data_IF_783594886530
#
_entry.id   IF_783594886530
#
_cell.length_a   1.000
_cell.length_b   1.000
_cell.length_c   1.000
_cell.angle_alpha   90.00
_cell.angle_beta   90.00
_cell.angle_gamma   90.00
#
_symmetry.space_group_name_H-M   'P 1'
#
loop_
_entity.id
_entity.type
_entity.pdbx_description
1 polymer ?
#
# COMPACT_ATOMS: atom_id res chain seq x y z
N UNK A 1 2.33 30.14 17.48
CA UNK A 1 2.37 29.12 17.74
C UNK A 1 3.03 28.39 16.77
N UNK A 2 3.70 27.27 17.25
CA UNK A 2 4.80 26.70 16.37
C UNK A 2 4.04 25.39 15.65
N UNK A 3 3.51 25.56 14.15
CA UNK A 3 2.59 24.36 13.36
C UNK A 3 3.47 23.44 13.80
N UNK A 4 2.76 22.11 14.15
CA UNK A 4 3.38 20.70 13.87
C UNK A 4 3.34 20.50 12.90
N UNK A 5 4.73 19.67 12.47
CA UNK A 5 5.38 19.40 10.70
C UNK A 5 4.10 18.48 10.31
N UNK A 6 4.07 18.77 9.07
CA UNK A 6 2.74 17.69 8.31
C UNK A 6 3.57 16.00 8.61
N UNK A 7 2.52 15.21 8.93
CA UNK A 7 2.95 14.05 8.63
C UNK A 7 2.58 13.38 7.98
N UNK A 8 3.32 12.25 7.65
CA UNK A 8 2.84 10.99 6.62
C UNK A 8 3.47 9.79 6.33
N UNK A 9 2.58 8.78 6.15
CA UNK A 9 3.31 7.33 6.21
C UNK A 9 3.84 7.06 4.60
N UNK A 10 5.09 6.71 4.36
CA UNK A 10 5.75 6.40 2.83
C UNK A 10 5.50 4.68 2.77
N UNK A 11 4.71 4.03 2.38
CA UNK A 11 4.33 2.77 1.74
C UNK A 11 5.26 2.02 0.21
N UNK A 12 6.02 0.79 0.31
CA UNK A 12 5.96 0.46 -1.07
C UNK A 12 5.25 -0.86 -0.86
N UNK A 13 4.96 -1.67 -1.92
CA UNK A 13 4.82 -2.86 -2.76
C UNK A 13 6.29 -4.06 -2.40
N UNK A 14 6.28 -4.84 -1.74
CA UNK A 14 7.35 -5.46 -1.68
C UNK A 14 7.49 -7.04 -1.75
N UNK A 15 8.70 -7.66 -1.46
CA UNK A 15 8.47 -9.08 -1.66
C UNK A 15 7.71 -9.74 -3.22
N UNK A 16 7.57 -9.23 -4.08
CA UNK A 16 7.21 -9.52 -5.26
C UNK A 16 7.63 -10.34 -6.25
N UNK A 17 9.19 -10.90 -6.01
CA UNK A 17 9.94 -11.68 -6.56
C UNK A 17 8.95 -12.76 -6.16
N UNK A 18 9.10 -14.58 -7.41
CA UNK A 18 8.84 -15.47 -7.08
C UNK A 18 9.56 -16.41 -7.90
N UNK A 19 10.23 -17.33 -7.07
CA UNK A 19 10.96 -18.46 -7.47
C UNK A 19 11.84 -18.10 -8.24
N UNK A 20 12.33 -18.34 -9.72
CA UNK A 20 13.63 -17.63 -9.88
C UNK A 20 13.19 -16.52 -11.17
N UNK A 21 12.50 -15.55 -10.48
CA UNK A 21 12.07 -14.47 -11.60
C UNK A 21 11.90 -13.40 -10.33
N UNK A 22 13.01 -12.04 -10.45
CA UNK A 22 12.88 -11.12 -9.29
C UNK A 22 12.26 -9.69 -9.98
N UNK A 23 11.99 -9.09 -9.35
CA UNK A 23 10.93 -7.57 -9.46
C UNK A 23 11.46 -6.90 -8.50
N UNK A 24 11.61 -5.69 -8.89
CA UNK A 24 11.57 -4.07 -8.02
C UNK A 24 13.36 -4.66 -7.43
N UNK A 25 13.34 -3.56 -6.34
CA UNK A 25 14.88 -3.55 -5.43
C UNK A 25 14.03 -3.41 -3.64
N UNK A 26 14.00 -4.08 -3.19
CA UNK A 26 13.31 -4.14 -2.14
C UNK A 26 14.09 -3.28 -1.25
N UNK A 27 15.77 -3.59 -0.90
CA UNK A 27 16.59 -3.01 -0.27
C UNK A 27 16.84 -1.74 -0.72
N UNK A 28 16.56 -1.66 -1.94
CA UNK A 28 17.36 -0.14 -2.59
C UNK A 28 16.09 0.88 -1.34
N UNK A 29 15.20 0.46 -1.93
CA UNK A 29 14.15 1.28 -1.33
C UNK A 29 13.63 1.33 0.03
N UNK A 30 13.78 0.44 0.82
CA UNK A 30 13.85 0.15 2.29
C UNK A 30 14.34 1.30 2.83
N UNK A 31 15.19 2.22 2.86
CA UNK A 31 16.05 3.38 3.74
C UNK A 31 14.80 4.56 3.56
N UNK A 32 14.33 4.77 2.50
CA UNK A 32 12.93 6.04 2.16
C UNK A 32 11.72 5.60 2.88
N UNK A 33 11.29 4.46 2.97
CA UNK A 33 10.28 4.45 3.37
C UNK A 33 9.68 4.13 5.18
N UNK A 34 8.80 4.12 5.54
CA UNK A 34 7.83 4.09 6.65
C UNK A 34 7.20 2.83 7.27
N UNK A 35 6.36 2.33 6.50
CA UNK A 35 5.90 0.99 5.85
C UNK A 35 6.00 0.18 4.71
N UNK A 36 5.40 -1.04 4.57
CA UNK A 36 6.16 -2.21 3.49
C UNK A 36 4.66 -3.20 3.14
N UNK A 37 4.40 -3.46 2.17
CA UNK A 37 3.30 -4.16 2.07
C UNK A 37 3.77 -5.56 1.18
N UNK A 38 3.98 -6.90 2.03
CA UNK A 38 4.51 -8.03 1.91
C UNK A 38 3.76 -8.78 0.68
N UNK A 39 4.10 -8.88 -0.45
CA UNK A 39 2.91 -10.12 -1.10
C UNK A 39 3.02 -11.59 0.28
N UNK A 40 1.81 -11.91 -0.34
CA UNK A 40 1.19 -13.19 0.63
C UNK A 40 1.09 -14.71 -0.47
N UNK A 41 1.51 -14.46 -2.02
CA UNK A 41 1.71 -15.87 -2.41
C UNK A 41 0.83 -15.90 -3.11
N UNK A 42 -0.06 -15.32 -3.72
CA UNK A 42 -1.04 -15.11 -4.83
C UNK A 42 -0.79 -14.26 -5.64
N UNK A 43 -0.49 -13.37 -5.77
CA UNK A 43 -0.27 -12.61 -6.78
C UNK A 43 1.22 -12.45 -7.42
N UNK A 44 2.21 -12.78 -6.40
CA UNK A 44 3.60 -12.97 -6.21
C UNK A 44 4.48 -13.33 -4.93
N UNK A 45 5.41 -13.17 -4.17
CA UNK A 45 5.94 -13.73 -3.04
C UNK A 45 6.34 -15.58 -2.57
N UNK A 46 6.93 -15.95 -3.52
CA UNK A 46 7.16 -17.26 -2.63
C UNK A 46 7.35 -17.45 -1.41
N UNK A 47 7.22 -18.24 -0.47
CA UNK A 47 7.89 -18.48 0.71
C UNK A 47 9.02 -17.76 1.32
N UNK A 48 10.53 -18.48 0.15
CA UNK A 48 11.89 -17.92 0.70
C UNK A 48 11.66 -16.46 -0.22
N UNK A 49 10.96 -15.89 -0.51
CA UNK A 49 11.43 -14.55 -0.81
C UNK A 49 10.39 -13.60 0.49
N UNK A 50 9.03 -14.09 0.82
CA UNK A 50 8.30 -13.92 1.89
C UNK A 50 9.24 -13.27 3.38
N UNK A 51 10.03 -14.82 3.44
CA UNK A 51 10.73 -14.51 4.37
C UNK A 51 11.77 -13.75 4.70
N UNK A 52 12.56 -13.59 3.44
CA UNK A 52 13.80 -12.84 2.91
C UNK A 52 13.25 -11.36 3.05
N UNK A 53 12.21 -10.77 2.39
CA UNK A 53 11.46 -9.66 2.63
C UNK A 53 11.55 -9.28 3.92
N UNK A 54 10.53 -9.88 4.78
CA UNK A 54 10.02 -9.85 5.98
C UNK A 54 11.32 -9.16 7.09
N UNK A 55 12.41 -10.10 6.85
CA UNK A 55 13.84 -10.05 8.09
C UNK A 55 13.80 -9.02 7.53
N UNK A 56 14.38 -8.50 6.15
CA UNK A 56 14.96 -7.60 6.07
C UNK A 56 14.11 -5.71 6.50
N UNK A 57 12.85 -6.07 6.18
CA UNK A 57 11.76 -5.07 6.39
C UNK A 57 11.95 -4.57 8.38
N UNK A 58 11.67 -5.74 8.83
CA UNK A 58 12.05 -5.59 10.56
C UNK A 58 13.38 -5.63 11.38
N UNK A 59 14.70 -5.67 10.21
CA UNK A 59 15.99 -5.31 10.51
C UNK A 59 15.80 -3.58 9.75
N UNK A 60 15.34 -3.12 9.34
CA UNK A 60 15.14 -1.86 9.12
C UNK A 60 13.88 -1.10 9.72
N UNK A 61 13.52 -1.55 11.09
CA UNK A 61 12.42 -0.87 11.64
C UNK A 61 11.28 -0.66 10.82
N UNK A 62 10.91 -1.49 9.88
CA UNK A 62 9.45 -0.84 8.65
C UNK A 62 8.50 -1.60 9.57
N UNK A 63 7.21 -0.63 9.32
CA UNK A 63 6.30 -1.21 9.47
C UNK A 63 5.70 -2.45 8.84
N UNK A 64 5.34 -3.39 8.79
CA UNK A 64 5.57 -4.53 8.31
C UNK A 64 3.59 -4.74 7.64
N UNK A 65 2.91 -4.78 6.48
CA UNK A 65 1.78 -4.80 5.92
C UNK A 65 1.32 -6.09 5.26
N UNK A 66 0.36 -6.38 5.50
CA UNK A 66 -0.17 -7.57 4.26
C UNK A 66 -0.31 -7.55 3.29
N UNK A 67 0.10 -7.81 2.20
CA UNK A 67 -0.33 -7.37 0.64
C UNK A 67 -1.00 -8.51 -0.03
N UNK A 68 -2.78 -8.33 0.14
CA UNK A 68 -3.36 -9.08 -0.19
C UNK A 68 -4.22 -9.56 -1.79
N UNK A 69 -4.06 -10.37 -2.42
CA UNK A 69 -4.23 -10.26 -3.67
C UNK A 69 -5.29 -11.63 -4.32
N UNK A 70 -5.89 -11.26 -4.99
CA UNK A 70 -6.87 -12.45 -5.91
C UNK A 70 -5.81 -13.48 -6.34
N UNK A 71 -5.98 -14.99 -6.25
CA UNK A 71 -5.29 -16.23 -6.59
C UNK A 71 -4.94 -15.90 -8.19
N UNK A 72 -4.40 -15.00 -8.86
CA UNK A 72 -3.75 -14.69 -9.85
C UNK A 72 -2.12 -14.63 -10.14
N UNK A 73 -1.31 -15.49 -9.99
CA UNK A 73 -0.44 -15.78 -10.23
C UNK A 73 0.22 -15.00 -11.24
N UNK A 74 -0.37 -15.77 -12.12
CA UNK A 74 -0.14 -15.80 -14.01
C UNK A 74 -0.76 -13.69 -14.11
N UNK A 75 -1.36 -13.73 -13.70
CA UNK A 75 -1.59 -11.94 -13.98
C UNK A 75 -1.02 -11.16 -12.76
N UNK A 76 -0.18 -11.44 -12.57
CA UNK A 76 0.19 -10.51 -11.57
C UNK A 76 -0.86 -10.10 -9.94
N UNK A 77 -2.30 -10.55 -10.09
CA UNK A 77 -3.37 -9.80 -9.58
C UNK A 77 -3.84 -8.96 -10.38
N UNK A 78 -3.57 -8.81 -11.15
CA UNK A 78 -4.27 -7.62 -11.68
C UNK A 78 -5.33 -8.09 -12.27
N UNK A 79 -5.99 -9.07 -12.77
CA UNK A 79 -6.79 -9.17 -13.53
C UNK A 79 -8.18 -9.19 -12.58
N UNK A 80 -8.93 -8.48 -12.99
CA UNK A 80 -10.50 -8.61 -11.88
C UNK A 80 -10.95 -9.68 -11.97
N UNK A 81 -11.75 -10.38 -11.07
CA UNK A 81 -11.93 -11.71 -11.17
C UNK A 81 -13.15 -11.52 -9.89
N UNK A 82 -14.61 -12.41 -10.78
CA UNK A 82 -15.59 -12.53 -10.02
C UNK A 82 -15.65 -14.02 -8.74
N UNK A 83 -15.64 -13.37 -7.77
CA UNK A 83 -15.83 -14.40 -5.75
C UNK A 83 -16.50 -14.02 -5.29
N UNK A 84 -17.13 -14.63 -5.11
CA UNK A 84 -18.24 -14.46 -3.53
C UNK A 84 -17.66 -13.91 -2.87
N UNK A 85 -18.01 -12.75 -1.76
CA UNK A 85 -17.57 -12.04 -0.77
C UNK A 85 -16.74 -13.05 0.58
N UNK A 86 -17.79 -14.49 0.61
CA UNK A 86 -17.31 -15.33 1.56
C UNK A 86 -16.14 -16.31 1.42
N UNK A 87 -15.72 -16.73 -0.14
CA UNK A 87 -14.54 -16.81 -0.21
C UNK A 87 -13.46 -16.09 -0.73
N UNK A 88 -13.91 -14.78 -1.16
CA UNK A 88 -12.99 -13.85 -0.53
C UNK A 88 -12.51 -13.28 0.78
N UNK A 89 -13.21 -13.80 1.50
CA UNK A 89 -12.73 -13.39 2.84
C UNK A 89 -11.60 -14.83 3.30
N UNK A 90 -12.28 -15.87 2.86
CA UNK A 90 -11.45 -17.20 3.41
C UNK A 90 -9.95 -16.98 2.63
N UNK A 91 -9.83 -16.48 1.72
CA UNK A 91 -8.74 -15.63 0.57
C UNK A 91 -7.68 -14.60 1.23
N UNK A 92 -8.73 -13.62 1.98
CA UNK A 92 -7.72 -12.77 2.75
C UNK A 92 -7.46 -13.69 4.32
N UNK A 93 -8.13 -14.69 4.47
CA UNK A 93 -7.84 -15.35 5.96
C UNK A 93 -6.50 -16.02 5.74
N UNK A 94 -6.40 -16.89 4.40
CA UNK A 94 -5.36 -18.11 4.64
C UNK A 94 -4.13 -16.93 3.67
N UNK A 95 -4.14 -15.90 3.39
CA UNK A 95 -2.96 -14.82 3.13
C UNK A 95 -2.60 -14.41 4.75
N UNK A 96 -3.47 -13.51 5.51
CA UNK A 96 -2.75 -12.90 6.61
C UNK A 96 -2.16 -14.21 7.71
N UNK A 97 -2.99 -15.29 7.52
CA UNK A 97 -2.43 -16.24 8.31
C UNK A 97 -1.02 -16.71 8.30
N UNK A 98 -0.50 -17.06 7.12
CA UNK A 98 -0.02 -17.20 6.33
C UNK A 98 1.43 -16.35 6.04
N UNK A 99 1.45 -14.63 5.89
CA UNK A 99 2.55 -13.84 6.03
C UNK A 99 2.55 -13.65 8.02
N UNK A 100 1.51 -13.29 8.53
CA UNK A 100 1.73 -13.41 10.08
C UNK A 100 2.46 -14.99 10.74
N UNK A 101 3.08 -15.91 9.95
CA UNK A 101 3.42 -16.73 10.82
C UNK A 101 4.83 -16.39 10.27
N UNK A 102 5.51 -15.80 9.24
CA UNK A 102 6.54 -15.31 8.91
C UNK A 102 7.19 -13.99 9.57
N UNK A 103 6.20 -13.03 9.89
CA UNK A 103 6.12 -12.19 10.57
C UNK A 103 6.42 -12.35 12.11
N UNK A 104 5.97 -13.13 12.82
CA UNK A 104 6.19 -13.75 14.12
C UNK A 104 7.59 -14.34 14.18
N UNK A 105 7.84 -14.93 13.00
CA UNK A 105 9.14 -15.60 13.27
C UNK A 105 10.54 -14.60 13.25
N UNK A 106 10.31 -13.70 12.52
CA UNK A 106 11.16 -12.60 12.86
C UNK A 106 11.02 -11.52 13.68
N UNK A 107 10.35 -11.87 14.42
CA UNK A 107 10.17 -11.08 16.05
C UNK A 107 9.44 -9.66 15.29
N UNK A 108 8.86 -9.93 14.86
CA UNK A 108 7.77 -8.49 14.40
C UNK A 108 6.28 -8.81 14.28
N UNK A 109 5.69 -7.48 14.32
CA UNK A 109 4.10 -8.50 13.94
C UNK A 109 3.36 -7.16 12.59
N UNK A 110 2.44 -7.67 12.63
CA UNK A 110 1.80 -7.18 11.50
C UNK A 110 0.82 -5.65 11.82
N UNK A 111 1.02 -4.60 11.27
CA UNK A 111 0.76 -2.88 11.28
C UNK A 111 -0.43 -2.72 10.59
N UNK A 112 -0.34 -3.18 9.27
CA UNK A 112 -1.75 -3.07 8.62
C UNK A 112 -2.16 -4.07 7.11
N UNK A 113 -2.98 -4.03 6.75
CA UNK A 113 -3.84 -4.76 5.27
C UNK A 113 -3.56 -3.55 4.43
N UNK A 114 -3.31 -3.89 3.19
CA UNK A 114 -3.34 -3.52 1.60
C UNK A 114 -3.82 -4.43 0.57
N UNK A 115 -4.68 -4.34 -0.12
CA UNK A 115 -4.46 -5.21 -0.97
C UNK A 115 -4.09 -4.79 -2.26
N UNK A 116 -3.99 -5.54 -3.12
CA UNK A 116 -3.13 -5.55 -4.88
C UNK A 116 -3.81 -4.97 -5.66
N UNK A 117 -3.44 -4.92 -6.97
CA UNK A 117 -4.04 -4.47 -7.65
C UNK A 117 -5.74 -4.55 -7.83
N UNK A 118 -6.17 -5.45 -8.76
CA UNK A 118 -7.62 -5.35 -8.89
C UNK A 118 -8.19 -5.55 -7.75
N UNK A 119 -7.78 -6.54 -6.72
CA UNK A 119 -8.69 -6.33 -5.36
C UNK A 119 -8.59 -4.93 -4.90
N UNK A 120 -7.47 -4.39 -4.60
CA UNK A 120 -7.58 -2.46 -4.29
C UNK A 120 -8.71 -1.95 -4.68
N UNK A 121 -8.50 -2.22 -6.32
CA UNK A 121 -9.10 -0.96 -6.51
C UNK A 121 -11.29 -2.02 -6.51
N UNK A 122 -11.16 -3.10 -6.51
CA UNK A 122 -12.91 -3.57 -6.67
C UNK A 122 -13.16 -3.45 -4.92
N UNK A 123 -12.27 -3.23 -4.31
CA UNK A 123 -12.91 -3.09 -2.71
C UNK A 123 -12.58 -1.83 -2.17
N UNK A 124 -12.38 -1.05 -3.31
CA UNK A 124 -12.56 0.68 -3.30
C UNK A 124 -13.81 1.12 -3.88
N UNK A 125 -14.02 0.16 -4.82
CA UNK A 125 -15.26 0.51 -5.14
C UNK A 125 -16.73 -0.17 -4.92
N UNK A 126 -16.41 -1.54 -4.68
CA UNK A 126 -17.75 -2.11 -3.93
C UNK A 126 -17.63 -1.99 -2.22
N UNK A 127 -19.10 -2.03 -1.77
CA UNK A 127 -19.09 -2.24 -0.31
C UNK A 127 -18.45 -3.68 0.40
N UNK A 128 -19.29 -4.28 -0.28
CA UNK A 128 -19.50 -5.88 -0.01
C UNK A 128 -17.99 -6.31 -0.38
N UNK A 129 -16.76 -6.69 -1.27
CA UNK A 129 -15.82 -6.79 -1.49
C UNK A 129 -14.82 -6.40 -0.03
N UNK A 130 -15.37 -4.89 -0.01
CA UNK A 130 -14.65 -3.90 1.54
C UNK A 130 -14.72 -4.87 2.77
N UNK A 131 -15.81 -4.92 2.74
CA UNK A 131 -16.19 -5.53 3.90
C UNK A 131 -15.95 -6.96 3.66
N UNK A 132 -15.81 -7.82 2.95
CA UNK A 132 -15.40 -9.50 3.13
C UNK A 132 -13.71 -9.05 3.96
N UNK A 133 -13.09 -8.05 2.55
CA UNK A 133 -11.65 -7.88 3.44
C UNK A 133 -11.33 -7.28 4.83
N UNK A 134 -12.40 -6.30 5.48
CA UNK A 134 -12.62 -6.19 7.05
C UNK A 134 -12.76 -7.46 7.69
N UNK A 135 -13.96 -8.29 7.42
CA UNK A 135 -14.45 -9.42 8.19
C UNK A 135 -12.77 -10.20 8.14
N UNK A 136 -11.89 -10.49 7.62
CA UNK A 136 -10.76 -11.04 7.03
C UNK A 136 -10.14 -10.42 8.22
N UNK A 137 -9.70 -9.35 8.21
CA UNK A 137 -9.12 -8.60 9.08
C UNK A 137 -9.04 -8.62 10.67
N UNK A 138 -10.55 -8.38 10.71
CA UNK A 138 -11.26 -8.51 12.16
C UNK A 138 -10.51 -9.87 12.97
N UNK A 139 -11.12 -10.88 12.27
CA UNK A 139 -10.90 -11.93 12.41
C UNK A 139 -9.49 -12.40 12.88
N UNK A 140 -8.72 -11.35 12.35
CA UNK A 140 -7.00 -12.09 12.35
C UNK A 140 -6.88 -10.71 13.42
N UNK A 141 -7.04 -10.17 13.24
CA UNK A 141 -6.56 -8.36 14.66
C UNK A 141 -7.21 -7.49 14.02
N UNK A 142 -8.57 -6.97 14.83
CA UNK A 142 -9.09 -6.01 14.38
C UNK A 142 -8.37 -4.26 14.72
N UNK A 143 -7.41 -4.70 15.32
CA UNK A 143 -6.36 -3.37 15.64
C UNK A 143 -6.02 -2.81 14.03
N UNK A 144 -5.53 -4.01 13.48
CA UNK A 144 -5.21 -3.62 11.90
C UNK A 144 -6.08 -2.88 11.03
N UNK A 145 -5.25 -0.91 10.65
CA UNK A 145 -5.83 -0.77 9.55
C UNK A 145 -6.13 -1.32 8.57
N UNK A 146 -7.10 -0.62 7.39
CA UNK A 146 -7.17 -1.54 5.89
C UNK A 146 -6.95 -0.20 5.18
N UNK A 147 -5.91 -0.31 4.53
CA UNK A 147 -5.32 1.05 3.22
C UNK A 147 -5.81 0.52 1.83
N UNK A 148 -6.97 1.71 1.92
CA UNK A 148 -7.75 1.71 0.24
C UNK A 148 -7.34 3.43 -0.13
N UNK A 149 -7.77 3.59 -1.41
CA UNK A 149 -7.47 4.69 -2.25
C UNK A 149 -8.29 5.77 -1.86
N UNK A 150 -9.89 5.96 -1.34
CA UNK A 150 -10.43 6.77 -0.49
C UNK A 150 -11.47 5.95 0.25
N UNK A 151 -12.33 7.39 0.80
CA UNK A 151 -13.10 6.59 1.95
C UNK A 151 -14.75 6.40 1.41
N UNK A 152 -14.88 5.90 0.08
CA UNK A 152 -16.01 5.47 -0.57
C UNK A 152 -17.23 4.18 0.25
N UNK A 153 -15.73 3.36 0.62
CA UNK A 153 -16.22 2.15 1.16
C UNK A 153 -15.84 2.08 2.76
N UNK A 154 -15.89 3.59 3.50
CA UNK A 154 -15.83 3.49 4.98
C UNK A 154 -16.62 2.90 5.62
N UNK A 155 -17.75 3.04 5.56
CA UNK A 155 -18.88 2.76 6.08
C UNK A 155 -19.14 1.37 7.01
N UNK A 156 -19.02 0.67 5.34
CA UNK A 156 -18.45 -1.04 5.13
C UNK A 156 -17.41 -1.63 5.34
N UNK A 157 -16.56 -0.83 5.81
CA UNK A 157 -15.32 -1.58 6.74
C UNK A 157 -15.48 -1.04 8.28
N UNK A 158 -16.03 0.44 8.21
CA UNK A 158 -16.15 0.55 10.10
C UNK A 158 -17.05 -0.78 10.71
N UNK A 159 -18.35 -1.09 9.39
CA UNK A 159 -19.26 -2.00 10.34
C UNK A 159 -18.54 -3.22 10.72
N UNK A 160 -17.49 -3.64 10.20
CA UNK A 160 -17.18 -5.13 10.68
C UNK A 160 -15.86 -4.82 11.80
N UNK A 161 -15.83 -3.24 12.51
CA UNK A 161 -15.20 -3.00 13.42
C UNK A 161 -13.30 -2.51 13.04
N UNK A 162 -13.20 -2.13 11.82
CA UNK A 162 -12.06 -2.10 11.15
C UNK A 162 -11.62 -0.59 10.43
N UNK A 163 -10.55 0.45 11.18
CA UNK A 163 -10.79 1.31 10.36
C UNK A 163 -10.03 1.35 9.04
N UNK A 164 -10.87 2.37 8.41
CA UNK A 164 -10.15 2.79 6.98
C UNK A 164 -9.43 3.82 7.00
N UNK A 165 -7.93 3.44 6.39
CA UNK A 165 -7.30 4.44 6.02
C UNK A 165 -6.50 5.07 4.24
N UNK A 166 -7.10 6.31 4.26
CA UNK A 166 -6.89 6.38 2.36
C UNK A 166 -5.06 6.67 2.51
N UNK A 167 -5.11 6.03 1.04
CA UNK A 167 -3.80 6.15 0.64
C UNK A 167 -3.98 6.99 -1.03
N UNK A 168 -2.67 7.62 -1.54
CA UNK A 168 -2.76 8.20 -2.75
C UNK A 168 -1.37 7.81 -2.96
N UNK A 169 -0.83 8.14 -4.20
CA UNK A 169 0.00 7.78 -5.54
C UNK A 169 0.88 8.68 -6.18
N UNK A 170 1.77 9.40 -5.74
CA UNK A 170 2.61 10.03 -6.28
C UNK A 170 2.84 9.43 -7.73
N UNK A 171 3.24 8.47 -7.76
CA UNK A 171 3.68 7.75 -9.15
C UNK A 171 2.51 7.02 -9.99
N UNK A 172 1.55 7.72 -9.84
CA UNK A 172 0.56 6.87 -10.52
C UNK A 172 -0.29 7.79 -11.52
N UNK A 173 -0.68 7.48 -12.55
CA UNK A 173 -2.36 8.60 -13.26
C UNK A 173 -3.37 8.24 -12.37
N UNK A 174 -3.97 9.57 -12.45
CA UNK A 174 -5.82 9.45 -12.53
C UNK A 174 -6.73 10.24 -13.07
N UNK A 175 -7.64 9.47 -13.77
CA UNK A 175 -8.44 10.20 -14.72
C UNK A 175 -9.21 11.31 -13.76
N UNK A 176 -9.90 12.10 -14.52
CA UNK A 176 -10.71 13.43 -14.00
C UNK A 176 -11.47 12.84 -12.97
N UNK A 177 -12.07 11.40 -12.69
CA UNK A 177 -13.11 11.22 -11.73
C UNK A 177 -12.09 10.16 -10.14
N UNK A 178 -11.27 10.73 -10.47
CA UNK A 178 -10.23 10.21 -9.02
C UNK A 178 -10.08 8.66 -9.09
N UNK A 179 -10.23 8.09 -10.13
CA UNK A 179 -9.77 6.22 -10.49
C UNK A 179 -8.19 6.37 -10.86
N UNK A 180 -7.85 5.23 -10.43
CA UNK A 180 -5.82 4.79 -10.46
C UNK A 180 -6.08 4.69 -12.06
N UNK A 181 -5.36 5.29 -12.72
CA UNK A 181 -4.55 4.54 -14.06
C UNK A 181 -3.68 3.27 -13.98
N UNK A 182 -4.34 2.17 -14.39
CA UNK A 182 -3.13 0.73 -13.99
C UNK A 182 -2.20 0.77 -15.10
N UNK A 183 -1.31 0.80 -15.30
CA UNK A 183 -0.15 0.44 -16.37
C UNK A 183 0.07 -0.58 -16.38
N UNK A 184 -0.62 -1.75 -17.62
CA UNK A 184 0.26 -3.19 -17.38
C UNK A 184 1.37 -3.36 -17.39
N UNK A 185 2.46 -2.13 -17.92
CA UNK A 185 4.23 -2.03 -17.53
C UNK A 185 4.11 -0.70 -16.94
N UNK A 186 4.92 -0.56 -16.09
CA UNK A 186 5.80 0.63 -15.39
C UNK A 186 6.33 0.76 -16.11
N UNK A 187 6.85 2.06 -16.68
CA UNK A 187 7.48 2.97 -17.24
C UNK A 187 8.50 3.73 -16.36
N UNK A 188 9.22 4.44 -16.79
CA UNK A 188 9.86 5.25 -15.52
C UNK A 188 9.62 6.36 -15.38
N UNK A 189 8.94 7.43 -14.49
CA UNK A 189 8.65 8.36 -13.90
C UNK A 189 10.14 9.54 -14.01
N UNK A 190 9.65 11.37 -14.26
CA UNK A 190 10.30 12.06 -14.11
C UNK A 190 10.89 11.65 -12.45
N UNK A 191 11.83 11.49 -11.70
CA UNK A 191 11.83 11.55 -9.92
C UNK A 191 11.54 13.14 -9.40
N UNK A 192 11.50 14.29 -10.47
CA UNK A 192 11.61 15.80 -9.69
C UNK A 192 10.08 16.13 -9.85
N UNK A 193 9.35 15.21 -11.15
CA UNK A 193 7.82 15.44 -10.63
C UNK A 193 7.37 14.45 -10.00
N UNK A 194 7.37 13.37 -9.71
CA UNK A 194 7.29 12.32 -8.31
C UNK A 194 7.29 13.37 -7.05
N UNK A 195 8.18 13.88 -7.16
CA UNK A 195 8.60 14.35 -5.45
C UNK A 195 7.83 16.09 -5.85
N UNK A 196 7.51 16.88 -6.92
CA UNK A 196 6.30 17.51 -6.69
C UNK A 196 5.02 17.26 -6.14
N UNK A 197 4.38 16.17 -6.90
CA UNK A 197 3.76 15.69 -6.85
C UNK A 197 3.33 14.78 -5.18
N UNK A 198 4.11 14.37 -4.91
CA UNK A 198 3.60 13.46 -3.17
C UNK A 198 4.12 15.13 -2.18
N UNK A 199 4.79 15.85 -2.65
CA UNK A 199 4.66 17.44 -1.93
C UNK A 199 3.56 17.74 -1.49
N UNK A 200 3.38 18.23 -3.20
CA UNK A 200 1.70 18.77 -2.84
C UNK A 200 0.63 17.66 -2.94
N UNK A 201 0.53 16.66 -2.63
CA UNK A 201 -0.49 15.98 -2.35
C UNK A 201 -0.42 16.00 -0.59
N UNK A 202 0.97 16.23 0.44
CA UNK A 202 0.67 16.40 1.65
C UNK A 202 0.36 17.91 1.85
N UNK A 203 1.12 18.36 1.51
CA UNK A 203 0.54 19.90 1.57
C UNK A 203 -0.59 20.98 1.15
N UNK A 204 -1.12 20.41 0.08
CA UNK A 204 -2.35 21.12 -0.64
C UNK A 204 -3.27 20.05 -0.40
N UNK A 205 -3.24 18.75 -0.20
CA UNK A 205 -4.12 17.83 -0.59
C UNK A 205 -4.70 18.21 -1.78
N UNK A 206 -4.09 17.65 -2.88
CA UNK A 206 -4.22 18.09 -4.42
C UNK A 206 -3.19 17.50 -5.25
N UNK A 207 -4.33 16.47 -6.35
CA UNK A 207 -3.50 15.87 -6.84
C UNK A 207 -3.87 16.54 -8.95
N UNK A 208 -2.99 16.18 -9.71
CA UNK A 208 -3.70 16.67 -11.45
C UNK A 208 -3.85 15.50 -11.98
N UNK A 209 -5.02 15.50 -12.67
CA UNK A 209 -5.79 14.06 -13.12
C UNK A 209 -5.01 14.24 -14.78
N UNK A 210 -4.75 12.94 -15.74
CA UNK A 210 -4.47 12.93 -16.73
C UNK A 210 -4.79 14.64 -17.48
N UNK A 211 -6.52 14.52 -17.57
CA UNK A 211 -6.76 15.73 -18.43
C UNK A 211 -6.87 16.75 -17.32
N UNK A 212 -5.77 17.40 -16.40
CA UNK A 212 -5.40 18.45 -15.64
C UNK A 212 -6.71 18.95 -15.03
N UNK A 213 -7.55 18.03 -14.58
CA UNK A 213 -8.39 18.59 -13.30
C UNK A 213 -7.83 18.16 -12.11
N UNK A 214 -8.01 19.10 -11.05
CA UNK A 214 -7.60 18.69 -9.60
C UNK A 214 -8.51 18.26 -9.00
N UNK A 215 -8.16 17.43 -8.52
CA UNK A 215 -8.50 16.38 -7.82
C UNK A 215 -8.26 16.50 -6.02
N UNK A 216 -9.05 16.59 -5.16
CA UNK A 216 -8.69 16.35 -3.45
C UNK A 216 -7.89 15.13 -3.01
N UNK A 217 -7.26 15.44 -2.37
CA UNK A 217 -6.64 14.16 -2.01
C UNK A 217 -6.66 14.04 -0.18
N UNK A 218 -7.25 13.14 0.05
CA UNK A 218 -7.61 13.15 1.64
C UNK A 218 -6.88 11.72 1.89
N UNK A 219 -4.64 11.89 1.93
CA UNK A 219 -4.40 10.85 2.23
C UNK A 219 -3.95 10.89 3.64
N UNK A 220 -3.28 9.43 4.20
CA UNK A 220 -2.57 9.60 5.43
C UNK A 220 -1.36 8.12 4.97
N UNK A 221 -1.18 8.01 4.04
CA UNK A 221 -0.37 7.29 3.70
C UNK A 221 0.42 7.54 2.08
N UNK A 222 0.96 7.81 1.18
CA UNK A 222 1.51 7.66 0.02
C UNK A 222 2.38 6.52 -0.24
N UNK A 223 1.99 5.93 -1.51
CA UNK A 223 2.40 4.54 -1.78
C UNK A 223 3.39 5.67 -3.27
N UNK A 224 5.12 4.36 -2.45
CA UNK A 224 5.77 3.90 -4.19
C UNK A 224 5.88 3.05 -5.13
N UNK A 225 5.86 2.65 -6.24
CA UNK A 225 6.19 1.47 -6.61
C UNK A 225 7.42 0.86 -6.97
N UNK A 226 7.69 0.00 -6.15
CA UNK A 226 8.90 -0.53 -6.19
C UNK A 226 9.70 -1.47 -7.77
N UNK A 227 8.61 -1.78 -8.78
CA UNK A 227 8.17 -2.32 -9.74
C UNK A 227 8.75 -1.82 -10.62
N UNK A 228 9.00 0.01 -10.68
CA UNK A 228 9.53 1.07 -11.79
C UNK A 228 10.89 0.53 -12.09
N UNK A 229 11.21 0.88 -13.34
CA UNK A 229 12.90 1.07 -13.54
C UNK A 229 13.60 1.92 -12.70
N UNK A 230 13.53 3.06 -12.26
CA UNK A 230 13.70 3.97 -11.39
C UNK A 230 13.06 4.43 -10.28
N UNK A 231 12.89 3.12 -9.67
CA UNK A 231 11.86 3.63 -8.44
C UNK A 231 13.16 3.96 -7.12
N UNK A 232 13.99 3.64 -7.07
CA UNK A 232 15.10 3.93 -6.03
C UNK A 232 15.53 5.86 -6.04
N UNK A 233 16.00 5.81 -7.41
CA UNK A 233 15.80 7.41 -7.55
C UNK A 233 14.70 7.90 -7.07
N UNK A 234 13.60 7.40 -7.66
CA UNK A 234 12.20 8.51 -7.42
C UNK A 234 11.78 8.56 -5.81
N UNK A 235 12.32 7.30 -4.88
CA UNK A 235 12.06 7.60 -3.41
C UNK A 235 13.16 8.28 -2.71
N UNK A 236 14.36 8.40 -4.03
CA UNK A 236 15.57 9.19 -2.92
C UNK A 236 14.81 10.55 -2.75
N UNK A 237 14.38 11.11 -4.37
CA UNK A 237 13.82 12.56 -4.63
C UNK A 237 12.86 12.82 -3.83
N UNK A 238 11.68 11.86 -3.67
CA UNK A 238 10.52 12.28 -2.82
C UNK A 238 11.03 12.42 -1.05
N UNK A 239 11.89 11.54 -0.91
CA UNK A 239 12.74 11.77 0.32
C UNK A 239 13.41 12.98 0.46
N UNK A 240 14.31 13.62 -0.74
CA UNK A 240 15.01 14.69 -0.37
C UNK A 240 13.96 15.79 -0.02
N UNK A 241 13.05 16.12 -0.74
CA UNK A 241 12.12 16.76 -0.99
C UNK A 241 11.01 16.97 -0.12
N UNK A 242 10.78 16.14 0.97
CA UNK A 242 10.21 16.13 1.96
C UNK A 242 11.27 16.85 2.90
N UNK A 243 12.22 16.47 3.26
CA UNK A 243 13.31 17.52 4.30
C UNK A 243 13.32 18.57 3.52
N UNK A 244 13.05 18.47 2.52
CA UNK A 244 13.39 20.12 2.21
C UNK A 244 12.23 20.96 2.55
N UNK A 245 11.01 20.56 2.73
CA UNK A 245 9.44 20.86 3.01
C UNK A 245 9.39 20.89 4.25
N UNK A 246 10.02 20.61 5.21
CA UNK A 246 9.71 20.02 6.68
C UNK A 246 8.71 18.94 6.94
N UNK A 247 8.52 18.11 5.87
CA UNK A 247 7.51 17.26 5.98
C UNK A 247 7.92 15.66 6.79
N UNK A 248 7.35 15.51 7.55
CA UNK A 248 8.09 14.13 8.42
C UNK A 248 7.52 12.78 8.28
N UNK A 249 7.77 12.06 7.70
CA UNK A 249 7.76 10.70 7.36
C UNK A 249 7.77 10.13 8.60
N UNK A 250 6.71 9.10 9.07
CA UNK A 250 6.40 8.57 10.32
C UNK A 250 5.29 6.95 9.80
N UNK A 251 5.42 6.27 10.56
CA UNK A 251 4.45 4.81 10.02
C UNK A 251 3.07 4.89 10.57
N UNK A 252 2.32 4.32 9.99
CA UNK A 252 0.86 4.71 9.75
C UNK A 252 0.42 4.28 11.07
N UNK A 253 1.14 3.49 12.09
CA UNK A 253 0.69 3.44 13.11
C UNK A 253 0.45 5.04 14.44
N UNK A 254 1.42 5.89 14.09
CA UNK A 254 1.76 7.34 14.51
C UNK A 254 0.64 8.04 13.95
N UNK A 255 -0.26 8.04 13.24
CA UNK A 255 -1.30 8.79 12.24
C UNK A 255 -2.33 8.26 12.47
N UNK A 256 -2.77 6.73 12.79
CA UNK A 256 -4.10 6.56 13.00
C UNK A 256 -4.60 6.64 14.39
N UNK A 257 -5.10 6.80 15.24
CA UNK A 257 -5.66 7.10 16.32
C UNK A 257 -6.90 5.91 16.62
N UNK A 258 -6.05 4.86 17.13
CA UNK A 258 -7.02 3.45 17.19
C UNK A 258 -8.21 3.79 18.30
N UNK A 259 -9.64 3.58 17.82
CA UNK A 259 -10.18 3.74 18.98
C UNK A 259 -10.23 3.28 20.47
#
# INVERSE_FOLDING_TARGET
>A
MAGTSPRIDINCDMGESFGRWSLGDDLGMMPYLTSVNIATGYHAGDPPTIRRTVAAAVEHGLAVGAHLAFPDLMGFGRRRMTVAPEDLEDYCLYQLGALDAFVRSADGRLAHVKPHGALYVMASEDPRLAAAVARAVAKTDPSLPLMLLNRSTTDAVAAEGITLVPEAFPDLHYDGSGHLVIEPVKLAWDPDLVARRAVRMVLERKVEANEGTELDVDALSLCLHGDAPNAVETATAVHTAFVEHGIETVPLADLVVTP
#
